data_IF_431555112741
#
_entry.id   IF_431555112741
#
_cell.length_a   1.000
_cell.length_b   1.000
_cell.length_c   1.000
_cell.angle_alpha   90.00
_cell.angle_beta   90.00
_cell.angle_gamma   90.00
#
_symmetry.space_group_name_H-M   'P 1'
#
loop_
_entity.id
_entity.type
_entity.pdbx_description
1 polymer ?
#
# COMPACT_ATOMS: atom_id res chain seq x y z
N UNK A 1 6.47 4.08 16.88
CA UNK A 1 5.47 3.23 15.81
C UNK A 1 4.38 3.47 16.10
N UNK A 2 4.03 3.82 17.27
CA UNK A 2 2.33 4.32 16.93
C UNK A 2 1.68 5.12 15.96
N UNK A 3 2.15 6.11 15.18
CA UNK A 3 1.99 7.10 14.49
C UNK A 3 1.58 5.99 12.87
N UNK A 4 2.63 5.38 12.59
CA UNK A 4 3.07 4.61 11.64
C UNK A 4 1.43 3.65 11.69
N UNK A 5 0.67 3.10 12.58
CA UNK A 5 -0.35 1.73 12.83
C UNK A 5 -1.66 2.79 12.33
N UNK A 6 -1.61 4.00 12.77
CA UNK A 6 -2.88 4.74 13.07
C UNK A 6 -3.14 5.48 11.27
N UNK A 7 -1.85 5.69 10.85
CA UNK A 7 -1.36 6.10 8.85
C UNK A 7 -1.84 4.85 8.16
N UNK A 8 -1.45 3.24 8.80
CA UNK A 8 -1.98 1.97 8.65
C UNK A 8 -3.56 2.07 8.27
N UNK A 9 -4.10 2.04 9.82
CA UNK A 9 -5.76 2.36 9.42
C UNK A 9 -6.45 3.07 9.13
N UNK A 10 -5.92 4.53 8.80
CA UNK A 10 -6.74 5.37 7.51
C UNK A 10 -6.60 5.36 6.25
N UNK A 11 -5.26 4.69 5.95
CA UNK A 11 -4.94 3.86 4.56
C UNK A 11 -5.85 3.04 4.24
N UNK A 12 -5.98 1.97 4.96
CA UNK A 12 -7.34 1.02 4.51
C UNK A 12 -8.27 1.22 4.71
N UNK A 13 -8.69 2.22 5.56
CA UNK A 13 -9.96 2.66 4.95
C UNK A 13 -10.58 3.97 3.69
N UNK A 14 -9.37 4.72 3.05
CA UNK A 14 -9.44 5.13 2.16
C UNK A 14 -8.96 4.09 0.84
N UNK A 15 -8.57 3.29 0.60
CA UNK A 15 -8.00 2.59 0.56
C UNK A 15 -8.98 1.38 -0.22
N UNK A 16 -9.81 0.57 0.62
CA UNK A 16 -10.81 -0.48 0.69
C UNK A 16 -11.84 0.27 -0.56
N UNK A 17 -12.37 1.21 -0.21
CA UNK A 17 -13.64 1.36 -1.15
C UNK A 17 -12.47 1.76 -2.60
N UNK A 18 -11.64 2.50 -2.36
CA UNK A 18 -11.01 2.99 -3.86
C UNK A 18 -10.80 1.98 -4.55
N UNK A 19 -9.93 0.34 -4.49
CA UNK A 19 -9.64 -0.61 -4.86
C UNK A 19 -10.75 -1.40 -5.74
N UNK A 20 -11.94 -1.05 -4.99
CA UNK A 20 -13.17 -1.92 -5.84
C UNK A 20 -13.94 -1.01 -7.25
N UNK A 21 -13.51 0.45 -6.93
CA UNK A 21 -13.75 1.31 -8.31
C UNK A 21 -13.13 1.16 -9.09
N UNK A 22 -11.76 1.26 -8.79
CA UNK A 22 -10.28 1.42 -9.84
C UNK A 22 -9.66 0.63 -10.20
N UNK A 23 -9.59 0.25 -10.97
CA UNK A 23 -8.69 -0.90 -11.91
C UNK A 23 -7.38 -0.75 -11.12
N UNK A 24 -7.12 -2.37 -10.78
CA UNK A 24 -6.05 -2.75 -9.82
C UNK A 24 -4.67 -2.48 -10.08
N UNK A 25 -4.34 -1.91 -11.15
CA UNK A 25 -2.95 -1.55 -11.90
C UNK A 25 -2.25 -0.47 -10.98
N UNK A 26 -3.33 0.78 -11.45
CA UNK A 26 -2.83 2.14 -11.22
C UNK A 26 -2.77 2.66 -9.82
N UNK A 27 -3.44 2.06 -9.23
CA UNK A 27 -3.32 2.24 -7.65
C UNK A 27 -1.96 1.51 -6.95
N UNK A 28 -1.44 0.37 -7.79
CA UNK A 28 -0.29 -0.19 -6.88
C UNK A 28 0.62 0.22 -7.18
N UNK A 29 0.75 0.61 -8.67
CA UNK A 29 2.03 1.92 -9.00
C UNK A 29 2.00 2.99 -8.57
N UNK A 30 1.17 4.02 -7.71
CA UNK A 30 0.96 5.27 -8.04
C UNK A 30 1.14 4.78 -6.07
N UNK A 31 0.77 4.60 -5.55
CA UNK A 31 0.99 4.34 -4.02
C UNK A 31 2.56 3.46 -3.43
N UNK A 32 2.98 2.73 -4.63
CA UNK A 32 4.20 2.16 -4.00
C UNK A 32 5.08 3.00 -4.54
N UNK A 33 5.32 3.97 -5.61
CA UNK A 33 5.94 5.30 -5.90
C UNK A 33 5.64 6.04 -4.74
N UNK A 34 5.00 6.54 -4.15
CA UNK A 34 4.57 7.52 -3.11
C UNK A 34 5.70 6.92 -1.88
N UNK A 35 5.58 5.58 -1.76
CA UNK A 35 5.20 5.10 -0.30
C UNK A 35 7.24 5.22 -0.51
N UNK A 36 7.69 5.15 -1.82
CA UNK A 36 9.45 4.77 -1.80
C UNK A 36 10.03 6.24 -1.26
N UNK A 37 9.16 7.00 -1.82
CA UNK A 37 9.60 8.91 -2.23
C UNK A 37 9.48 9.49 -0.54
N UNK A 38 8.41 9.02 0.01
CA UNK A 38 7.91 9.49 1.24
C UNK A 38 9.17 8.64 2.37
N UNK A 39 9.45 7.52 1.70
CA UNK A 39 10.55 6.82 2.74
C UNK A 39 11.84 7.39 2.54
N UNK A 40 12.54 7.30 1.17
CA UNK A 40 13.57 8.73 0.69
C UNK A 40 13.53 9.84 1.62
N UNK A 41 12.38 10.66 1.54
CA UNK A 41 12.26 11.95 1.57
C UNK A 41 12.26 12.27 3.34
N UNK A 42 12.24 10.96 4.24
CA UNK A 42 11.98 10.59 5.55
C UNK A 42 13.23 10.77 5.94
N UNK A 43 14.56 10.15 5.11
CA UNK A 43 15.91 9.70 5.47
C UNK A 43 16.65 11.36 5.37
N UNK A 44 16.46 12.39 4.24
CA UNK A 44 16.76 13.78 4.35
C UNK A 44 15.92 14.42 4.72
N UNK A 45 15.10 13.85 5.87
CA UNK A 45 14.45 15.04 6.82
C UNK A 45 15.02 15.75 8.27
N UNK A 46 15.94 16.55 8.37
CA UNK A 46 16.89 16.84 9.63
C UNK A 46 16.11 17.36 10.95
N UNK A 47 14.68 17.03 10.88
CA UNK A 47 13.63 17.50 11.84
C UNK A 47 12.56 16.57 12.04
N UNK A 48 12.98 16.28 13.03
CA UNK A 48 11.64 15.20 14.34
C UNK A 48 10.48 15.42 13.82
N UNK A 49 9.41 16.17 13.41
CA UNK A 49 8.34 16.58 13.01
C UNK A 49 8.05 16.19 11.86
N UNK A 50 8.62 16.21 10.86
CA UNK A 50 8.83 15.85 9.09
C UNK A 50 9.13 14.60 9.41
N UNK A 51 10.12 13.89 10.01
CA UNK A 51 10.31 12.13 9.99
C UNK A 51 9.16 11.56 10.29
N UNK A 52 8.14 12.26 11.53
CA UNK A 52 6.72 11.87 11.77
C UNK A 52 5.83 12.02 10.83
N UNK A 53 5.87 12.81 10.16
CA UNK A 53 4.60 13.18 9.01
C UNK A 53 5.28 12.39 7.79
N UNK A 54 6.45 12.35 7.45
CA UNK A 54 6.69 11.45 6.21
C UNK A 54 6.83 10.32 6.26
N UNK A 55 6.79 9.44 7.67
CA UNK A 55 6.30 8.02 8.20
C UNK A 55 4.99 7.88 8.80
N UNK A 56 4.70 8.79 8.55
CA UNK A 56 2.86 8.58 8.84
C UNK A 56 2.07 8.29 7.20
N UNK A 57 2.77 8.81 6.23
CA UNK A 57 2.46 9.22 5.06
C UNK A 57 2.89 7.83 4.21
N UNK A 58 4.00 7.54 4.66
CA UNK A 58 4.63 5.80 4.03
C UNK A 58 3.91 4.42 4.55
N UNK A 59 3.49 5.25 5.98
CA UNK A 59 2.37 3.98 6.46
C UNK A 59 1.30 3.98 6.17
N UNK A 60 0.48 4.88 5.27
CA UNK A 60 -1.01 5.17 4.49
C UNK A 60 -0.94 4.14 3.64
N UNK A 61 0.42 4.36 2.45
CA UNK A 61 0.25 3.93 1.10
C UNK A 61 1.14 2.79 1.10
N UNK A 62 2.24 1.59 2.41
CA UNK A 62 2.59 0.75 2.54
C UNK A 62 1.91 0.01 2.31
N UNK A 63 0.14 -0.23 2.55
CA UNK A 63 -0.51 -1.10 2.87
C UNK A 63 -1.18 -1.69 1.73
N UNK A 64 -1.14 -1.31 0.56
CA UNK A 64 -2.22 -1.88 -0.79
C UNK A 64 -1.02 -2.67 -1.16
N UNK A 65 0.74 -3.09 -1.38
CA UNK A 65 0.76 -4.48 -1.89
C UNK A 65 0.52 -5.83 -1.31
N UNK A 66 0.87 -5.91 0.15
CA UNK A 66 0.18 -6.97 0.43
C UNK A 66 -1.30 -7.60 0.37
N UNK A 67 -2.57 -6.47 0.83
CA UNK A 67 -3.53 -6.83 0.16
C UNK A 67 -3.75 -7.74 -1.24
N UNK A 68 -3.01 -6.54 -2.38
CA UNK A 68 -3.74 -7.36 -3.64
C UNK A 68 -2.92 -8.62 -4.06
N UNK A 69 -1.94 -8.96 -3.34
CA UNK A 69 -0.89 -10.19 -3.70
C UNK A 69 -2.02 -11.13 -3.45
N UNK A 70 -2.75 -11.65 -2.34
CA UNK A 70 -3.60 -12.58 -2.03
C UNK A 70 -4.71 -13.12 -3.45
N UNK A 71 -5.22 -11.75 -4.12
CA UNK A 71 -6.09 -11.82 -5.08
C UNK A 71 -5.87 -12.22 -5.94
N UNK A 72 -4.33 -11.83 -6.41
CA UNK A 72 -3.66 -12.22 -7.84
C UNK A 72 -3.12 -13.82 -7.70
N UNK A 73 -2.64 -13.92 -6.42
CA UNK A 73 -2.26 -15.92 -6.55
C UNK A 73 -3.64 -16.65 -6.02
N UNK A 74 -4.60 -16.07 -5.55
CA UNK A 74 -6.15 -16.93 -5.50
C UNK A 74 -6.34 -16.19 -6.96
N UNK A 75 -6.12 -15.96 -7.81
CA UNK A 75 -6.48 -15.90 -9.33
C UNK A 75 -5.73 -16.80 -10.01
N UNK A 76 -4.12 -16.94 -10.26
CA UNK A 76 -3.77 -18.10 -10.64
C UNK A 76 -3.50 -19.40 -10.28
N UNK A 77 -4.22 -19.60 -8.96
CA UNK A 77 -4.39 -21.20 -8.14
C UNK A 77 -5.51 -21.55 -9.09
N UNK A 78 -6.88 -20.19 -8.94
CA UNK A 78 -8.01 -21.37 -10.01
C UNK A 78 -8.08 -20.79 -11.26
N UNK A 79 -7.02 -20.27 -12.20
CA UNK A 79 -6.73 -21.04 -13.59
C UNK A 79 -5.74 -22.06 -13.70
N UNK A 80 -5.02 -22.56 -12.62
CA UNK A 80 -4.08 -23.74 -12.79
C UNK A 80 -5.16 -24.52 -12.52
N UNK A 81 -5.90 -24.80 -11.58
CA UNK A 81 -7.40 -25.75 -11.63
C UNK A 81 -8.01 -26.34 -12.48
N UNK A 82 -8.04 -25.08 -13.40
CA UNK A 82 -8.75 -25.23 -14.89
C UNK A 82 -8.67 -25.97 -15.46
N UNK A 83 -7.15 -25.78 -16.02
CA UNK A 83 -6.12 -26.44 -16.40
C UNK A 83 -5.58 -28.14 -16.10
N UNK A 84 -5.96 -28.03 -15.36
CA UNK A 84 -6.20 -29.63 -14.48
C UNK A 84 -7.47 -30.74 -15.08
N UNK A 85 -7.96 -30.14 -16.01
CA UNK A 85 -9.58 -30.46 -16.18
C UNK A 85 -9.91 -31.30 -17.61
#
# INVERSE_FOLDING_TARGET
MSLVVLGFAIGLVLWAPLSEIYCRRMFFVTTHACMVAFVDASAGAGFMPAVLVFRFMAGMFGELPPANSGGVIAECLRLQSEDWQ
#
